data_IF_566671703631
#
_entry.id   IF_566671703631
#
_cell.length_a   1.000
_cell.length_b   1.000
_cell.length_c   1.000
_cell.angle_alpha   90.00
_cell.angle_beta   90.00
_cell.angle_gamma   90.00
#
_symmetry.space_group_name_H-M   'P 1'
#
loop_
_entity.id
_entity.type
_entity.pdbx_description
1 polymer ?
#
# COMPACT_ATOMS: atom_id res chain seq x y z
N UNK A 1 -97.88 17.85 -10.41
CA UNK A 1 -97.91 19.04 -10.16
C UNK A 1 -96.79 19.61 -8.83
N UNK A 2 -95.57 20.01 -9.18
CA UNK A 2 -94.80 20.25 -9.64
C UNK A 2 -93.74 18.98 -9.58
N UNK A 3 -92.37 18.61 -9.85
CA UNK A 3 -91.11 19.36 -10.83
C UNK A 3 -90.47 18.27 -10.75
N UNK A 4 -89.05 19.10 -12.29
CA UNK A 4 -88.15 17.63 -12.51
C UNK A 4 -87.04 18.15 -11.78
N UNK A 5 -86.16 17.00 -11.59
CA UNK A 5 -84.69 17.01 -11.57
C UNK A 5 -84.18 15.71 -11.88
N UNK A 6 -83.38 16.04 -12.84
CA UNK A 6 -82.47 14.85 -13.69
C UNK A 6 -80.98 15.05 -12.75
N UNK A 7 -81.08 13.46 -12.41
CA UNK A 7 -79.96 12.87 -11.93
C UNK A 7 -79.57 12.94 -12.98
N UNK A 8 -77.88 13.43 -12.96
CA UNK A 8 -76.80 13.47 -13.76
C UNK A 8 -75.36 12.08 -13.66
N UNK A 9 -75.28 11.54 -14.40
CA UNK A 9 -74.11 10.74 -14.25
C UNK A 9 -72.87 11.28 -13.64
N UNK A 10 -72.34 10.54 -12.57
CA UNK A 10 -70.88 10.95 -12.39
C UNK A 10 -70.30 10.04 -12.70
N UNK A 11 -68.86 11.00 -13.77
CA UNK A 11 -67.87 10.78 -14.06
C UNK A 11 -67.30 9.73 -13.10
N UNK A 12 -66.59 8.27 -14.53
CA UNK A 12 -65.47 7.66 -13.86
C UNK A 12 -64.38 8.34 -13.53
N UNK A 13 -63.77 8.69 -12.51
CA UNK A 13 -62.29 9.24 -12.20
C UNK A 13 -61.61 7.98 -12.31
N UNK A 14 -60.63 8.52 -13.55
CA UNK A 14 -59.92 6.98 -14.03
C UNK A 14 -58.52 7.82 -12.73
N UNK A 15 -58.54 6.68 -12.30
CA UNK A 15 -57.13 6.68 -10.82
C UNK A 15 -56.17 5.87 -12.04
N UNK A 16 -54.70 6.80 -12.79
CA UNK A 16 -54.09 6.34 -12.95
C UNK A 16 -53.07 6.08 -12.02
N UNK A 17 -52.15 4.38 -12.16
CA UNK A 17 -51.63 4.25 -11.45
C UNK A 17 -50.19 5.32 -10.99
N UNK A 18 -49.76 6.39 -10.68
CA UNK A 18 -48.28 6.85 -10.66
C UNK A 18 -47.79 6.65 -9.55
N UNK A 19 -47.86 5.94 -8.49
CA UNK A 19 -47.49 5.55 -7.09
C UNK A 19 -46.17 4.84 -7.66
N UNK A 20 -45.91 3.31 -8.06
CA UNK A 20 -44.65 2.73 -8.40
C UNK A 20 -43.53 3.01 -8.91
N UNK A 21 -43.71 3.88 -10.12
CA UNK A 21 -42.62 4.38 -10.62
C UNK A 21 -41.68 5.08 -9.52
N UNK A 22 -42.48 6.05 -8.77
CA UNK A 22 -41.24 7.29 -7.54
C UNK A 22 -41.14 6.52 -6.47
N UNK A 23 -41.42 5.14 -6.26
CA UNK A 23 -41.09 4.13 -5.31
C UNK A 23 -40.07 3.76 -5.68
N UNK A 24 -39.88 3.19 -6.42
CA UNK A 24 -38.44 2.29 -7.29
C UNK A 24 -37.09 3.06 -7.77
N UNK A 25 -37.91 4.44 -8.05
CA UNK A 25 -36.28 5.37 -7.91
C UNK A 25 -35.96 6.00 -7.06
N UNK A 26 -36.81 6.30 -5.81
CA UNK A 26 -36.27 6.34 -4.35
C UNK A 26 -35.41 4.98 -3.49
N UNK A 27 -35.54 4.15 -4.01
CA UNK A 27 -35.05 2.66 -3.22
C UNK A 27 -33.89 2.89 -3.67
N UNK A 28 -33.83 2.66 -5.24
CA UNK A 28 -32.78 2.76 -5.96
C UNK A 28 -31.52 3.89 -5.38
N UNK A 29 -32.35 4.83 -5.53
CA UNK A 29 -31.13 6.33 -5.29
C UNK A 29 -30.32 6.16 -3.87
N UNK A 30 -31.42 5.83 -2.95
CA UNK A 30 -30.68 5.22 -1.48
C UNK A 30 -29.69 4.54 -1.47
N UNK A 31 -30.01 3.37 -2.18
CA UNK A 31 -29.02 1.81 -2.24
C UNK A 31 -27.57 2.95 -2.65
N UNK A 32 -28.09 3.11 -3.98
CA UNK A 32 -26.63 3.96 -4.63
C UNK A 32 -26.00 4.68 -3.70
N UNK A 33 -26.83 5.33 -3.02
CA UNK A 33 -25.99 6.75 -2.27
C UNK A 33 -25.49 5.93 -1.11
N UNK A 34 -26.33 5.08 0.01
CA UNK A 34 -25.33 4.34 0.70
C UNK A 34 -24.53 2.84 0.45
N UNK A 35 -24.53 2.34 -0.79
CA UNK A 35 -22.97 2.05 -1.05
C UNK A 35 -22.07 3.20 -1.35
N UNK A 36 -22.46 4.34 -2.17
CA UNK A 36 -21.19 5.06 -2.50
C UNK A 36 -20.33 5.79 -1.01
N UNK A 37 -21.34 5.84 -0.18
CA UNK A 37 -20.87 6.40 1.36
C UNK A 37 -20.41 5.44 1.74
N UNK A 38 -20.87 3.92 2.07
CA UNK A 38 -19.61 3.14 2.43
C UNK A 38 -18.32 3.18 1.80
N UNK A 39 -18.01 3.14 0.32
CA UNK A 39 -16.84 2.52 -0.33
C UNK A 39 -16.39 3.27 -0.78
N UNK A 40 -16.66 5.06 -1.04
CA UNK A 40 -16.14 6.30 -2.05
C UNK A 40 -15.54 7.15 -0.93
N UNK A 41 -15.41 6.95 0.30
CA UNK A 41 -14.37 7.67 1.25
C UNK A 41 -12.99 7.30 1.36
N UNK A 42 -12.93 5.95 1.32
CA UNK A 42 -11.94 5.16 1.80
C UNK A 42 -10.91 5.41 0.04
N UNK A 43 -11.69 4.96 -0.71
CA UNK A 43 -11.32 5.04 -2.09
C UNK A 43 -10.62 6.42 -2.38
N UNK A 44 -11.15 7.42 -2.20
CA UNK A 44 -10.62 8.75 -2.35
C UNK A 44 -9.88 9.26 -1.56
N UNK A 45 -9.60 8.78 -0.54
CA UNK A 45 -8.78 9.17 0.44
C UNK A 45 -7.23 8.17 -0.12
N UNK A 46 -7.46 7.38 -0.16
CA UNK A 46 -6.45 6.31 -0.82
C UNK A 46 -5.93 7.09 -2.02
N UNK A 47 -6.97 8.13 -3.15
CA UNK A 47 -6.56 8.47 -4.18
C UNK A 47 -5.70 9.76 -3.83
N UNK A 48 -6.06 10.23 -2.77
CA UNK A 48 -5.50 11.58 -2.79
C UNK A 48 -3.57 11.28 -1.79
N UNK A 49 -3.56 10.06 -1.18
CA UNK A 49 -2.31 9.60 -0.84
C UNK A 49 -1.44 9.21 -2.08
N UNK A 50 -2.02 8.66 -3.13
CA UNK A 50 -1.14 8.23 -4.13
C UNK A 50 -1.30 9.36 -5.01
N UNK A 51 -1.95 10.68 -4.52
CA UNK A 51 -1.40 11.96 -5.49
C UNK A 51 -0.53 12.57 -4.96
N UNK A 52 -0.78 13.14 -3.61
CA UNK A 52 0.51 13.30 -2.77
C UNK A 52 1.98 12.32 -2.84
N UNK A 53 1.99 11.89 -3.17
CA UNK A 53 3.38 10.99 -3.33
C UNK A 53 3.96 11.81 -4.63
N UNK A 54 5.01 12.57 -4.77
CA UNK A 54 5.55 13.27 -5.74
C UNK A 54 6.37 12.36 -6.39
N UNK A 55 6.69 11.18 -5.82
CA UNK A 55 7.90 10.13 -6.46
C UNK A 55 7.28 9.07 -7.29
N UNK A 56 5.63 9.22 -7.36
CA UNK A 56 5.28 8.00 -7.65
C UNK A 56 5.64 6.14 -7.51
N UNK A 57 6.03 6.11 -6.43
CA UNK A 57 6.46 4.70 -5.92
C UNK A 57 5.82 3.68 -6.01
N UNK A 58 4.63 3.97 -5.79
CA UNK A 58 3.56 2.83 -6.10
C UNK A 58 3.02 3.07 -6.87
N UNK A 59 2.76 2.24 -8.15
CA UNK A 59 2.55 1.86 -9.74
C UNK A 59 1.09 1.42 -9.14
N UNK A 60 0.05 1.64 -9.96
CA UNK A 60 -1.38 1.68 -9.74
C UNK A 60 -1.76 -0.07 -9.77
N UNK A 61 -1.24 -0.60 -10.84
CA UNK A 61 -1.16 -2.23 -10.59
C UNK A 61 -1.35 -2.96 -9.06
N UNK A 62 0.46 -1.96 -8.62
CA UNK A 62 0.60 -2.78 -7.22
C UNK A 62 -0.87 -2.40 -6.06
N UNK A 63 -1.14 -0.98 -6.27
CA UNK A 63 -2.67 -0.95 -5.64
C UNK A 63 -3.98 -1.34 -5.73
N UNK A 64 -4.15 -1.82 -7.29
CA UNK A 64 -5.25 -3.09 -7.24
C UNK A 64 -5.29 -4.13 -6.55
N UNK A 65 -3.59 -4.67 -7.01
CA UNK A 65 -3.31 -6.13 -6.34
C UNK A 65 -3.20 -5.73 -4.50
N UNK A 66 -3.27 -4.67 -3.88
CA UNK A 66 -3.10 -4.50 -2.79
C UNK A 66 -4.64 -4.63 -2.07
N UNK A 67 -5.38 -3.95 -2.92
CA UNK A 67 -6.97 -3.69 -2.71
C UNK A 67 -7.49 -5.07 -2.03
N UNK A 68 -6.81 -5.92 -3.49
CA UNK A 68 -7.58 -7.65 -3.65
C UNK A 68 -7.29 -8.33 -2.89
N UNK A 69 -5.51 -7.92 -2.30
CA UNK A 69 -5.56 -8.89 -1.55
C UNK A 69 -6.08 -8.67 -0.07
N UNK A 70 -6.44 -7.51 0.33
CA UNK A 70 -6.82 -7.09 1.53
C UNK A 70 -8.97 -7.17 1.97
N UNK A 71 -8.97 -7.19 0.34
CA UNK A 71 -10.33 -7.88 0.34
C UNK A 71 -10.28 -9.62 0.61
N UNK A 72 -9.09 -10.43 0.45
CA UNK A 72 -9.11 -11.59 0.68
C UNK A 72 -8.93 -11.55 2.13
N UNK A 73 -8.11 -10.93 2.61
CA UNK A 73 -7.83 -11.18 4.25
C UNK A 73 -8.92 -10.55 4.88
N UNK A 74 -10.51 -10.12 4.37
CA UNK A 74 -11.40 -9.67 4.79
C UNK A 74 -12.58 -11.09 5.24
N UNK A 75 -12.37 -11.45 3.49
CA UNK A 75 -13.62 -12.96 3.57
C UNK A 75 -12.95 -13.78 4.49
N UNK A 76 -11.43 -14.12 4.51
CA UNK A 76 -10.36 -14.83 5.42
C UNK A 76 -11.19 -14.96 7.00
N UNK A 77 -11.01 -13.28 7.49
CA UNK A 77 -11.18 -12.87 8.41
C UNK A 77 -12.48 -13.49 9.02
N UNK A 78 -13.54 -13.01 8.09
CA UNK A 78 -14.84 -13.66 8.76
C UNK A 78 -14.90 -14.76 9.12
N UNK A 79 -14.31 -15.62 8.07
CA UNK A 79 -14.79 -17.13 8.19
C UNK A 79 -13.82 -17.18 10.17
N UNK A 80 -12.78 -16.97 9.78
CA UNK A 80 -11.94 -17.16 10.93
C UNK A 80 -12.95 -16.78 12.27
N UNK A 81 -13.20 -15.38 12.18
CA UNK A 81 -14.06 -15.29 13.93
C UNK A 81 -15.15 -15.69 13.58
N UNK A 82 -15.91 -16.43 12.77
CA UNK A 82 -17.31 -16.98 13.15
C UNK A 82 -16.75 -18.28 13.64
N UNK A 83 -15.71 -18.89 13.03
CA UNK A 83 -15.21 -20.46 13.58
C UNK A 83 -14.51 -20.31 15.38
N UNK A 84 -14.28 -19.18 15.69
CA UNK A 84 -13.63 -18.88 16.76
C UNK A 84 -14.19 -18.28 17.71
N UNK A 85 -15.39 -17.68 17.40
CA UNK A 85 -16.41 -17.57 18.26
C UNK A 85 -17.36 -18.71 18.33
N UNK A 86 -17.55 -19.34 17.50
CA UNK A 86 -17.77 -20.61 17.94
C UNK A 86 -17.72 -21.71 19.24
N UNK A 87 -16.48 -21.99 18.13
CA UNK A 87 -15.55 -22.89 18.90
C UNK A 87 -15.07 -22.60 20.77
N UNK A 88 -15.14 -21.15 20.87
CA UNK A 88 -14.70 -20.96 22.11
C UNK A 88 -15.64 -20.13 22.94
N UNK A 89 -16.74 -20.17 22.52
CA UNK A 89 -18.20 -20.17 23.09
C UNK A 89 -18.30 -18.25 23.74
N UNK A 90 -17.45 -17.58 22.67
CA UNK A 90 -16.87 -16.07 22.58
C UNK A 90 -18.58 -15.27 22.55
N UNK A 91 -18.40 -14.16 23.61
CA UNK A 91 -19.33 -13.14 23.81
C UNK A 91 -19.04 -12.26 22.82
N UNK A 92 -20.20 -11.75 22.12
CA UNK A 92 -20.61 -11.10 20.60
C UNK A 92 -19.35 -9.72 21.00
N UNK A 93 -19.83 -9.40 22.25
CA UNK A 93 -18.64 -8.06 23.01
C UNK A 93 -17.26 -8.31 22.64
N UNK A 94 -16.78 -9.08 23.56
CA UNK A 94 -15.54 -9.57 23.57
C UNK A 94 -15.23 -9.95 22.30
N UNK A 95 -16.13 -10.40 21.54
CA UNK A 95 -15.16 -10.71 19.66
C UNK A 95 -15.36 -9.69 19.26
N UNK A 96 -15.99 -8.88 19.18
CA UNK A 96 -15.76 -7.60 18.42
C UNK A 96 -14.80 -6.18 19.08
N UNK A 97 -14.47 -6.51 20.15
CA UNK A 97 -13.69 -5.22 20.50
C UNK A 97 -12.47 -5.67 20.89
N UNK A 98 -11.79 -7.27 21.02
CA UNK A 98 -10.57 -7.80 21.36
C UNK A 98 -10.39 -8.74 19.99
N UNK A 99 -11.38 -10.05 20.13
CA UNK A 99 -11.08 -11.15 18.84
C UNK A 99 -10.57 -10.90 17.39
N UNK A 100 -11.54 -10.35 16.94
CA UNK A 100 -11.92 -9.82 15.49
C UNK A 100 -11.01 -8.24 15.40
N UNK A 101 -10.23 -7.53 16.12
CA UNK A 101 -9.32 -6.32 15.90
C UNK A 101 -7.87 -7.59 15.84
N UNK A 102 -7.54 -8.26 16.49
CA UNK A 102 -6.19 -8.93 16.77
C UNK A 102 -6.13 -9.83 15.62
N UNK A 103 -7.32 -10.88 14.84
CA UNK A 103 -7.41 -11.77 13.76
C UNK A 103 -7.11 -10.71 12.23
N UNK A 104 -7.98 -9.45 12.36
CA UNK A 104 -8.03 -8.55 11.17
C UNK A 104 -7.22 -8.17 11.05
N UNK A 105 -6.26 -7.27 11.79
CA UNK A 105 -4.75 -6.75 11.73
C UNK A 105 -3.55 -7.72 11.49
N UNK A 106 -3.69 -9.50 12.26
CA UNK A 106 -3.01 -10.06 11.67
C UNK A 106 -3.12 -10.30 10.33
N UNK A 107 -4.35 -10.91 9.83
CA UNK A 107 -4.52 -11.17 8.31
C UNK A 107 -3.67 -10.21 7.24
N UNK A 108 -4.67 -9.05 7.60
CA UNK A 108 -3.71 -8.05 6.65
C UNK A 108 -2.51 -7.61 7.15
N UNK A 109 -1.66 -7.62 8.27
CA UNK A 109 -0.43 -7.99 8.77
C UNK A 109 0.19 -8.50 7.63
N UNK A 110 0.04 -9.99 7.14
CA UNK A 110 0.90 -10.84 6.90
C UNK A 110 1.08 -10.10 5.28
N UNK A 111 -0.02 -10.11 4.55
CA UNK A 111 0.13 -9.28 3.06
C UNK A 111 0.80 -7.96 3.55
N UNK A 112 1.37 -7.05 4.36
CA UNK A 112 2.19 -6.20 4.75
C UNK A 112 3.53 -6.47 5.03
N UNK A 113 3.80 -7.68 5.93
CA UNK A 113 5.22 -8.61 6.18
C UNK A 113 5.97 -9.44 4.63
N UNK A 114 4.85 -10.13 3.77
CA UNK A 114 5.38 -10.33 2.22
C UNK A 114 5.75 -9.53 1.79
N UNK A 115 5.02 -8.35 1.36
CA UNK A 115 5.53 -7.13 0.88
C UNK A 115 7.00 -6.58 1.16
N UNK A 116 6.98 -6.64 2.65
CA UNK A 116 8.62 -6.23 3.85
C UNK A 116 9.40 -7.28 3.23
N UNK A 117 9.29 -8.20 3.20
CA UNK A 117 10.27 -9.92 3.23
C UNK A 117 10.86 -9.80 1.74
N UNK A 118 9.80 -9.27 0.88
CA UNK A 118 9.74 -9.28 -0.32
C UNK A 118 10.65 -7.90 -0.97
N UNK A 119 11.16 -6.88 0.05
CA UNK A 119 11.82 -5.43 -0.55
C UNK A 119 11.03 -5.00 -1.63
N UNK A 120 9.79 -4.90 -1.41
CA UNK A 120 8.93 -3.92 -2.13
C UNK A 120 8.07 -2.95 -1.89
N UNK A 121 8.88 -2.91 -0.31
CA UNK A 121 8.87 -1.47 0.24
C UNK A 121 9.99 -0.45 0.17
N UNK A 122 9.98 0.49 0.01
CA UNK A 122 11.08 1.09 0.22
C UNK A 122 11.77 2.42 0.45
N UNK A 123 10.55 3.13 0.89
CA UNK A 123 10.27 4.42 2.08
C UNK A 123 9.37 4.20 2.83
N UNK A 124 9.45 5.05 3.34
CA UNK A 124 8.03 5.34 4.26
C UNK A 124 6.70 5.90 3.76
N UNK A 125 7.04 6.92 2.23
CA UNK A 125 5.79 7.08 1.02
C UNK A 125 5.15 5.41 0.84
N UNK A 126 6.01 4.83 0.41
CA UNK A 126 5.08 3.47 -0.19
C UNK A 126 4.82 2.43 0.43
N UNK A 127 5.55 2.30 2.15
CA UNK A 127 4.88 1.60 2.65
C UNK A 127 3.60 2.08 2.80
N UNK A 128 3.23 3.62 3.91
CA UNK A 128 2.30 4.40 4.30
C UNK A 128 1.09 3.95 3.24
N UNK A 129 1.34 4.38 1.68
CA UNK A 129 0.52 4.09 0.57
C UNK A 129 -0.57 2.67 0.34
N UNK A 130 1.28 1.86 0.90
CA UNK A 130 0.73 0.03 0.35
C UNK A 130 -0.17 0.17 1.94
N UNK A 131 0.40 0.09 2.57
CA UNK A 131 -0.71 -0.55 4.07
C UNK A 131 -1.97 0.11 4.06
N UNK A 132 -2.10 1.25 3.54
CA UNK A 132 -3.52 2.01 3.41
C UNK A 132 -4.32 1.28 2.11
N UNK A 133 -3.58 0.89 1.23
CA UNK A 133 -4.37 0.36 0.16
C UNK A 133 -4.70 -1.51 0.62
N UNK A 134 -3.93 -1.81 1.36
CA UNK A 134 -4.77 -3.43 1.46
C UNK A 134 -5.25 -2.96 2.77
N UNK A 135 -5.37 -1.89 3.70
CA UNK A 135 -6.33 -1.61 4.96
C UNK A 135 -7.73 -1.49 3.94
N UNK A 136 -7.92 -0.61 3.24
CA UNK A 136 -9.07 0.36 2.49
C UNK A 136 -9.37 -1.03 1.48
N UNK A 137 -8.89 -2.28 1.05
CA UNK A 137 -9.33 -3.24 0.56
C UNK A 137 -10.18 -4.30 1.39
N UNK A 138 -9.23 -4.17 2.40
CA UNK A 138 -10.46 -5.32 3.61
C UNK A 138 -11.42 -4.45 3.79
N UNK A 139 -11.47 -3.06 4.03
CA UNK A 139 -12.80 -2.28 4.33
C UNK A 139 -14.11 -2.18 3.14
N UNK A 140 -13.65 -2.16 2.23
CA UNK A 140 -14.08 -2.36 1.03
C UNK A 140 -15.35 -3.59 1.17
N UNK A 141 -14.51 -4.59 1.46
CA UNK A 141 -15.32 -6.33 1.06
C UNK A 141 -15.98 -6.17 2.68
N UNK A 142 -15.30 -5.75 3.32
CA UNK A 142 -15.95 -5.69 4.66
C UNK A 142 -17.16 -4.55 4.52
N UNK A 143 -17.48 -3.73 4.07
CA UNK A 143 -18.87 -2.89 3.93
C UNK A 143 -19.35 -3.40 2.59
N UNK A 144 -19.00 -4.49 1.80
CA UNK A 144 -19.95 -4.94 1.01
C UNK A 144 -20.81 -6.57 0.86
N UNK A 145 -19.87 -6.70 2.95
CA UNK A 145 -20.59 -7.79 2.83
C UNK A 145 -21.87 -7.36 4.32
N UNK A 146 -21.51 -6.50 4.82
CA UNK A 146 -22.39 -5.84 6.23
C UNK A 146 -23.63 -5.21 4.83
N UNK A 147 -23.48 -4.79 3.65
CA UNK A 147 -24.28 -4.22 2.81
C UNK A 147 -25.49 -5.24 2.47
N UNK A 148 -24.79 -6.54 2.31
CA UNK A 148 -25.78 -8.03 1.75
C UNK A 148 -26.39 -8.14 3.30
N UNK A 149 -25.88 -8.03 4.38
CA UNK A 149 -26.45 -8.81 5.54
C UNK A 149 -27.40 -7.90 6.56
N UNK A 150 -27.04 -6.72 6.38
CA UNK A 150 -28.00 -5.95 6.76
C UNK A 150 -29.29 -5.20 6.53
N UNK A 151 -28.91 -5.37 5.12
CA UNK A 151 -29.80 -4.92 4.36
C UNK A 151 -30.47 -3.26 4.17
N UNK A 152 -29.99 -2.51 5.49
CA UNK A 152 -29.97 -1.41 5.84
C UNK A 152 -29.65 -0.34 4.74
N UNK A 153 -30.38 0.92 4.29
CA UNK A 153 -29.83 1.86 3.63
C UNK A 153 -29.96 3.27 4.37
N UNK A 154 -29.91 3.17 5.73
CA UNK A 154 -29.41 4.38 6.62
C UNK A 154 -28.21 5.17 6.01
N UNK A 155 -28.09 6.43 5.22
CA UNK A 155 -27.46 7.29 5.32
C UNK A 155 -26.61 7.54 6.16
N UNK A 156 -26.74 7.43 7.45
CA UNK A 156 -26.09 7.62 8.43
C UNK A 156 -24.71 7.23 8.67
N UNK A 157 -25.49 5.21 8.72
CA UNK A 157 -24.60 4.01 9.38
C UNK A 157 -23.62 3.78 8.12
N UNK A 158 -24.16 4.50 6.83
CA UNK A 158 -22.93 4.47 5.62
C UNK A 158 -22.02 5.70 5.84
N UNK A 159 -22.68 6.32 6.01
CA UNK A 159 -21.54 7.74 6.27
C UNK A 159 -20.65 7.38 7.36
N UNK A 160 -20.80 6.93 8.44
CA UNK A 160 -20.06 6.27 9.73
C UNK A 160 -19.54 4.78 9.64
N UNK A 161 -19.80 4.24 8.47
CA UNK A 161 -18.92 3.28 8.04
C UNK A 161 -17.65 3.30 7.34
N UNK A 162 -18.29 4.88 6.21
CA UNK A 162 -17.51 4.74 5.32
C UNK A 162 -16.31 6.03 5.64
N UNK A 163 -16.63 6.58 6.43
CA UNK A 163 -15.56 7.63 6.94
C UNK A 163 -14.91 7.38 8.33
N UNK A 164 -15.31 6.39 8.92
CA UNK A 164 -15.00 5.86 10.44
C UNK A 164 -14.36 4.94 10.11
N UNK A 165 -15.38 3.41 9.99
CA UNK A 165 -14.46 2.14 10.23
C UNK A 165 -13.80 2.20 8.97
N UNK A 166 -14.14 2.37 7.64
CA UNK A 166 -13.27 1.99 6.73
C UNK A 166 -11.65 2.49 6.52
N UNK A 167 -11.87 3.87 6.48
CA UNK A 167 -10.61 4.80 6.62
C UNK A 167 -9.74 4.52 8.43
N UNK A 168 -10.59 4.32 9.27
CA UNK A 168 -9.69 3.51 10.40
C UNK A 168 -9.04 2.12 9.65
N UNK A 169 -9.18 1.39 9.30
CA UNK A 169 -9.08 -0.26 8.76
C UNK A 169 -7.58 0.31 7.76
N UNK A 170 -7.78 1.39 7.15
CA UNK A 170 -6.45 1.70 6.31
C UNK A 170 -5.95 2.69 7.08
N UNK A 171 -5.92 3.19 7.72
CA UNK A 171 -4.90 3.90 8.96
C UNK A 171 -4.50 3.17 9.97
N UNK A 172 -4.96 2.04 10.20
CA UNK A 172 -4.25 1.08 11.45
C UNK A 172 -3.28 0.40 10.95
N UNK A 173 -3.37 0.05 9.29
CA UNK A 173 -2.34 -0.80 8.89
C UNK A 173 -1.51 0.28 7.84
N UNK A 174 -1.57 0.94 7.69
CA UNK A 174 -0.51 2.52 7.26
C UNK A 174 0.10 3.03 8.30
N UNK A 175 -0.45 2.93 9.69
CA UNK A 175 0.67 3.20 10.59
C UNK A 175 1.80 2.04 10.83
N UNK A 176 1.01 1.26 10.52
CA UNK A 176 1.91 -0.59 10.92
C UNK A 176 3.01 -0.56 10.11
N UNK A 177 2.30 -0.35 8.33
CA UNK A 177 3.41 -0.14 7.65
C UNK A 177 4.85 0.58 7.77
N UNK A 178 4.54 1.85 7.73
CA UNK A 178 5.36 3.18 8.55
C UNK A 178 6.16 2.56 9.92
N UNK A 179 5.48 2.02 10.87
CA UNK A 179 6.32 1.58 11.92
C UNK A 179 7.07 0.25 11.59
N UNK A 180 6.81 -0.62 11.16
CA UNK A 180 7.41 -1.57 10.36
C UNK A 180 8.42 -1.70 9.57
N UNK A 181 8.01 -0.59 8.83
CA UNK A 181 9.47 -0.01 7.87
C UNK A 181 10.28 0.69 8.37
N UNK A 182 10.05 1.23 9.20
CA UNK A 182 11.26 2.51 9.89
C UNK A 182 11.88 1.50 10.35
N UNK A 183 11.47 0.17 11.49
CA UNK A 183 11.85 -0.34 12.36
C UNK A 183 13.13 -1.39 11.68
N UNK A 184 12.37 -1.63 10.39
CA UNK A 184 13.52 -2.63 9.64
C UNK A 184 14.67 -1.90 9.36
N UNK A 185 14.54 -1.14 8.31
CA UNK A 185 15.70 -0.25 8.46
C UNK A 185 16.66 0.41 9.70
N UNK A 186 16.36 0.67 10.57
CA UNK A 186 17.22 0.49 11.76
C UNK A 186 18.07 -0.58 12.12
N UNK A 187 17.30 -1.35 11.74
CA UNK A 187 17.34 -3.17 12.47
C UNK A 187 18.22 -4.34 11.33
N UNK A 188 18.32 -3.31 10.15
CA UNK A 188 18.89 -4.00 8.98
C UNK A 188 18.35 -5.23 8.14
N UNK A 189 16.90 -4.75 8.16
CA UNK A 189 15.97 -6.08 7.71
C UNK A 189 14.51 -6.61 8.57
N UNK A 190 13.61 -7.19 7.75
CA UNK A 190 12.66 -7.40 8.17
C UNK A 190 12.67 -8.73 9.36
N UNK A 191 12.18 -8.87 10.72
CA UNK A 191 11.81 -9.25 11.59
C UNK A 191 10.57 -9.06 12.97
N UNK A 192 10.65 -9.93 13.55
CA UNK A 192 9.36 -9.78 14.23
C UNK A 192 9.46 -8.82 15.10
N UNK A 193 10.40 -8.57 15.64
CA UNK A 193 11.31 -7.09 16.46
C UNK A 193 10.82 -6.39 15.91
N UNK A 194 10.88 -6.08 14.48
CA UNK A 194 10.30 -4.67 13.37
C UNK A 194 9.28 -4.33 13.14
N UNK A 195 8.27 -5.67 13.30
CA UNK A 195 7.50 -6.02 12.99
C UNK A 195 6.20 -5.71 13.93
N UNK A 196 6.70 -6.70 14.81
CA UNK A 196 5.43 -6.58 16.01
C UNK A 196 4.51 -5.38 16.70
N UNK A 197 6.31 -4.25 16.79
CA UNK A 197 5.40 -3.04 17.53
C UNK A 197 4.18 -2.21 16.65
N UNK A 198 4.43 -2.34 15.31
CA UNK A 198 3.60 -1.89 14.22
C UNK A 198 2.68 -2.80 14.79
N UNK A 199 2.28 -3.64 14.58
CA UNK A 199 1.17 -4.35 15.00
C UNK A 199 0.14 -4.56 15.91
N UNK A 200 1.30 -3.99 16.95
CA UNK A 200 0.58 -4.07 18.34
C UNK A 200 -0.37 -2.85 18.50
N UNK A 201 0.33 -1.83 17.93
CA UNK A 201 -0.52 -0.34 17.77
C UNK A 201 -1.38 -0.69 17.07
N UNK A 202 -1.25 -0.99 15.80
CA UNK A 202 -2.49 -1.16 14.89
C UNK A 202 -3.66 -2.30 15.74
N UNK A 203 -3.69 -2.97 16.12
CA UNK A 203 -4.22 -3.87 16.80
C UNK A 203 -5.27 -3.20 18.12
N UNK A 204 -4.04 -2.15 18.95
CA UNK A 204 -4.56 -1.45 19.85
C UNK A 204 -5.70 -0.44 19.38
N UNK A 205 -5.06 0.51 18.69
CA UNK A 205 -5.90 1.63 17.45
C UNK A 205 -7.21 0.58 17.07
N UNK A 206 -7.08 -0.20 16.69
CA UNK A 206 -8.44 -0.86 16.20
C UNK A 206 -9.62 -0.96 17.11
N UNK A 207 -9.11 -1.94 18.19
CA UNK A 207 -9.73 -1.94 19.39
C UNK A 207 -10.75 -1.23 20.44
N UNK A 208 -9.26 0.08 20.26
CA UNK A 208 -9.80 1.47 21.08
C UNK A 208 -11.47 1.73 20.22
N UNK A 209 -11.17 2.09 18.49
CA UNK A 209 -12.10 2.29 17.65
C UNK A 209 -13.79 1.62 18.50
N UNK A 210 -12.95 0.08 18.23
CA UNK A 210 -14.59 -1.02 18.46
C UNK A 210 -14.99 -1.09 20.24
N UNK A 211 -14.43 0.26 21.40
CA UNK A 211 -14.76 0.38 22.40
C UNK A 211 -15.51 1.11 22.14
N UNK A 212 -15.88 2.47 20.99
CA UNK A 212 -17.28 3.28 21.03
C UNK A 212 -16.60 4.10 22.54
N UNK A 213 -15.87 4.57 23.00
CA UNK A 213 -15.66 5.85 24.06
C UNK A 213 -16.35 6.78 23.51
N UNK A 214 -16.15 7.41 22.19
CA UNK A 214 -16.28 8.48 21.46
C UNK A 214 -17.65 8.14 20.45
N UNK A 215 -18.77 8.70 20.06
CA UNK A 215 -19.70 8.51 19.51
C UNK A 215 -19.55 8.46 17.83
N UNK A 216 -20.07 7.61 17.26
CA UNK A 216 -19.03 6.87 15.76
C UNK A 216 -19.24 8.33 14.74
N UNK A 217 -20.28 8.86 15.01
CA UNK A 217 -19.92 10.50 14.70
C UNK A 217 -18.88 11.37 14.65
N UNK A 218 -18.54 11.21 16.36
CA UNK A 218 -17.15 12.07 16.56
C UNK A 218 -15.97 11.38 16.39
N UNK A 219 -16.36 9.81 16.46
CA UNK A 219 -14.39 9.43 15.59
C UNK A 219 -14.17 9.51 14.59
N UNK A 220 -15.76 9.38 13.56
CA UNK A 220 -15.01 9.83 12.16
C UNK A 220 -14.69 11.07 11.43
N UNK A 221 -15.40 11.99 12.60
CA UNK A 221 -14.51 13.86 12.33
C UNK A 221 -13.39 13.50 12.72
N UNK A 222 -13.31 13.17 14.29
CA UNK A 222 -11.87 12.94 14.39
C UNK A 222 -10.77 12.35 13.31
N UNK A 223 -11.20 11.43 12.76
CA UNK A 223 -10.39 10.76 11.66
C UNK A 223 -10.21 11.96 10.86
N UNK A 224 -10.88 11.73 10.11
CA UNK A 224 -11.24 13.10 9.23
C UNK A 224 -10.56 14.57 9.19
N UNK A 225 -9.65 14.62 10.47
CA UNK A 225 -8.64 15.94 10.75
C UNK A 225 -7.58 15.21 11.07
N UNK A 226 -7.27 14.18 12.05
CA UNK A 226 -6.19 13.46 12.35
C UNK A 226 -5.75 13.17 11.58
N UNK A 227 -6.03 12.42 10.21
CA UNK A 227 -5.12 11.22 9.59
C UNK A 227 -4.61 12.56 8.35
N UNK A 228 -5.18 13.72 7.75
CA UNK A 228 -4.81 14.32 6.94
C UNK A 228 -3.24 14.52 7.90
N UNK A 229 -3.23 15.22 8.95
CA UNK A 229 -1.94 15.83 9.70
C UNK A 229 -1.10 14.53 9.94
N UNK A 230 -1.11 13.53 10.57
CA UNK A 230 -0.70 12.30 10.46
C UNK A 230 0.29 12.00 9.18
N UNK A 231 -0.59 11.96 8.18
CA UNK A 231 -0.33 11.49 6.29
C UNK A 231 0.67 13.24 6.07
N UNK A 232 0.59 13.96 6.05
CA UNK A 232 1.12 15.06 5.88
C UNK A 232 2.68 15.05 6.56
N UNK A 233 2.69 14.41 8.17
CA UNK A 233 3.75 14.10 8.28
C UNK A 233 5.27 13.41 7.71
N UNK A 234 4.13 11.94 7.96
CA UNK A 234 4.65 10.81 7.49
C UNK A 234 5.13 11.16 5.70
N UNK A 235 4.54 11.60 5.14
CA UNK A 235 5.22 12.08 3.86
C UNK A 235 6.06 13.51 3.50
N UNK A 236 6.53 14.11 4.04
CA UNK A 236 7.25 15.42 4.88
C UNK A 236 8.34 14.54 5.08
N UNK A 237 8.23 13.88 6.15
CA UNK A 237 9.89 13.11 6.69
C UNK A 237 10.33 12.07 5.44
N UNK A 238 8.97 11.18 4.91
CA UNK A 238 9.60 10.44 3.94
C UNK A 238 9.96 11.08 2.76
N UNK A 239 9.33 12.17 2.28
CA UNK A 239 10.13 12.51 0.77
C UNK A 239 11.79 13.39 1.49
N UNK A 240 11.90 13.42 2.25
CA UNK A 240 13.36 14.28 2.92
C UNK A 240 14.19 13.18 2.88
N UNK A 241 13.69 12.17 3.60
CA UNK A 241 14.63 11.00 3.50
C UNK A 241 14.64 9.95 2.08
N UNK A 242 13.41 10.24 1.04
CA UNK A 242 14.06 9.70 -0.35
C UNK A 242 14.88 10.52 -0.79
N UNK A 243 14.47 12.07 -0.96
CA UNK A 243 15.48 13.22 -1.49
C UNK A 243 17.06 13.01 -0.86
N UNK A 244 17.52 12.83 0.17
CA UNK A 244 18.48 12.58 0.90
C UNK A 244 19.25 11.16 0.54
N UNK A 245 18.92 10.01 0.43
CA UNK A 245 19.21 9.22 -0.17
C UNK A 245 19.28 9.14 -1.88
N UNK A 246 18.48 9.63 -2.50
CA UNK A 246 18.51 10.19 -4.10
C UNK A 246 19.69 10.73 -4.20
N UNK A 247 20.10 12.03 -3.58
CA UNK A 247 21.77 12.71 -3.09
C UNK A 247 22.86 12.45 -3.52
N UNK A 248 22.51 11.54 -2.01
CA UNK A 248 23.85 10.95 -1.53
C UNK A 248 24.39 10.01 -2.38
N UNK A 249 23.80 9.05 -2.87
CA UNK A 249 24.04 7.50 -3.41
C UNK A 249 24.25 8.19 -4.94
N UNK A 250 23.33 8.93 -5.54
CA UNK A 250 23.27 9.22 -6.80
C UNK A 250 24.47 10.00 -7.42
N UNK A 251 25.23 10.78 -6.28
CA UNK A 251 26.67 11.35 -7.01
C UNK A 251 27.67 10.40 -6.65
N UNK A 252 27.95 9.33 -5.52
CA UNK A 252 28.65 8.66 -5.15
C UNK A 252 28.58 7.50 -6.30
N UNK A 253 27.68 6.67 -7.25
CA UNK A 253 27.00 5.87 -8.54
C UNK A 253 27.94 6.61 -9.22
N UNK A 254 27.41 7.75 -9.77
CA UNK A 254 28.46 8.69 -11.18
C UNK A 254 29.38 8.71 -11.10
N UNK A 255 29.89 9.10 -10.12
CA UNK A 255 31.36 9.00 -9.65
C UNK A 255 32.58 7.61 -10.02
N UNK A 256 31.81 6.31 -9.38
CA UNK A 256 32.07 5.20 -9.13
C UNK A 256 32.06 4.77 -11.05
N UNK A 257 30.62 5.30 -11.25
CA UNK A 257 30.78 4.63 -12.90
C UNK A 257 31.88 5.43 -14.02
N UNK A 258 32.03 6.41 -13.58
CA UNK A 258 32.82 6.92 -14.48
C UNK A 258 34.15 6.95 -14.46
N UNK A 259 34.51 6.21 -13.40
CA UNK A 259 35.82 5.54 -12.79
C UNK A 259 35.99 4.78 -13.74
N UNK A 260 34.97 3.65 -13.79
CA UNK A 260 34.96 2.41 -14.27
C UNK A 260 35.04 2.33 -15.52
N UNK A 261 34.04 3.30 -16.09
CA UNK A 261 34.32 3.31 -17.72
C UNK A 261 35.20 3.96 -18.13
N UNK A 262 36.39 5.16 -17.53
CA UNK A 262 37.68 5.80 -17.91
C UNK A 262 38.35 4.86 -17.57
N UNK A 263 38.22 3.41 -17.31
CA UNK A 263 39.26 2.60 -16.74
C UNK A 263 40.38 2.97 -15.55
N UNK A 264 40.13 4.04 -14.97
CA UNK A 264 40.89 4.54 -13.62
C UNK A 264 40.10 4.08 -12.22
N UNK A 265 40.04 3.01 -12.64
CA UNK A 265 39.75 2.17 -10.93
C UNK A 265 40.66 2.14 -10.12
N UNK A 266 41.79 1.90 -10.41
CA UNK A 266 42.82 1.61 -9.74
C UNK A 266 43.60 2.72 -9.03
N UNK A 267 42.63 3.91 -9.64
CA UNK A 267 43.10 5.28 -8.58
C UNK A 267 41.95 5.72 -7.63
N UNK A 268 41.18 4.73 -7.31
CA UNK A 268 39.90 4.88 -6.18
C UNK A 268 40.34 3.29 -5.00
N UNK A 269 39.47 3.91 -3.92
CA UNK A 269 39.12 2.68 -2.83
C UNK A 269 39.02 1.84 -3.79
N UNK A 270 38.16 1.48 -4.46
CA UNK A 270 37.57 0.66 -4.81
C UNK A 270 38.21 -0.27 -6.16
N UNK A 271 39.40 0.60 -6.90
CA UNK A 271 40.51 0.24 -7.63
C UNK A 271 41.21 -1.12 -6.68
N UNK A 272 41.59 -0.30 -5.12
CA UNK A 272 42.59 -1.45 -4.19
C UNK A 272 42.03 -2.21 -3.74
N UNK A 273 40.66 -2.01 -3.33
CA UNK A 273 39.69 -3.67 -3.23
C UNK A 273 39.92 -4.67 -4.36
N UNK A 274 39.78 -4.12 -5.53
CA UNK A 274 39.79 -4.85 -7.10
C UNK A 274 40.95 -5.31 -7.05
N UNK A 275 42.15 -4.85 -6.41
CA UNK A 275 43.56 -5.61 -6.50
C UNK A 275 43.37 -6.65 -5.93
N UNK A 276 43.13 -6.28 -4.36
CA UNK A 276 42.74 -7.41 -3.41
C UNK A 276 42.26 -8.83 -4.14
N UNK A 277 41.18 -8.10 -4.34
CA UNK A 277 40.43 -9.33 -4.97
C UNK A 277 41.34 -10.20 -6.22
N UNK A 278 41.94 -10.00 -7.09
CA UNK A 278 42.98 -10.53 -7.43
C UNK A 278 43.79 -11.76 -7.15
N UNK A 279 44.25 -11.65 -6.37
CA UNK A 279 44.83 -12.54 -4.72
C UNK A 279 44.05 -13.56 -4.74
N UNK A 280 42.64 -13.53 -4.73
CA UNK A 280 41.82 -14.40 -4.09
C UNK A 280 40.67 -14.78 -5.04
N UNK A 281 40.61 -14.32 -6.44
CA UNK A 281 39.53 -14.83 -7.30
C UNK A 281 40.35 -14.67 -8.45
N UNK A 282 40.26 -16.11 -9.35
CA UNK A 282 40.71 -16.04 -11.10
C UNK A 282 40.35 -14.68 -11.50
N UNK A 283 41.71 -14.15 -12.50
CA UNK A 283 41.05 -13.00 -13.26
C UNK A 283 40.08 -12.82 -13.94
N UNK A 284 39.70 -13.91 -14.92
CA UNK A 284 38.08 -13.78 -15.43
C UNK A 284 37.19 -13.49 -14.72
N UNK A 285 37.24 -13.89 -13.50
CA UNK A 285 36.08 -13.54 -12.34
C UNK A 285 35.98 -12.34 -11.86
N UNK A 286 37.20 -11.70 -11.85
CA UNK A 286 37.40 -10.37 -11.27
C UNK A 286 36.81 -9.25 -12.70
N UNK A 287 37.18 -9.48 -13.83
CA UNK A 287 36.69 -8.72 -14.85
C UNK A 287 35.06 -8.94 -15.24
N UNK A 288 34.76 -10.16 -14.96
CA UNK A 288 33.10 -10.50 -14.66
C UNK A 288 32.51 -9.52 -13.39
N UNK A 289 33.26 -9.60 -12.18
CA UNK A 289 32.71 -8.66 -11.14
C UNK A 289 33.10 -7.60 -11.80
N UNK A 290 33.80 -6.55 -12.26
CA UNK A 290 33.78 -5.34 -12.40
C UNK A 290 32.65 -4.96 -13.92
N UNK A 291 32.45 -5.83 -14.69
CA UNK A 291 30.93 -5.38 -15.62
C UNK A 291 29.68 -5.95 -14.83
N UNK A 292 29.69 -6.87 -13.36
CA UNK A 292 29.17 -6.44 -12.75
C UNK A 292 28.41 -5.35 -12.02
N UNK A 293 29.62 -4.73 -11.52
CA UNK A 293 29.32 -3.39 -11.14
C UNK A 293 29.39 -2.33 -11.99
N UNK A 294 29.72 -2.57 -13.05
CA UNK A 294 29.60 -1.03 -13.84
C UNK A 294 27.86 -1.83 -14.27
N UNK A 295 27.28 -2.76 -14.47
CA UNK A 295 26.02 -2.84 -15.00
C UNK A 295 25.01 -2.77 -13.82
N UNK A 296 25.40 -3.14 -12.51
CA UNK A 296 24.61 -2.45 -11.29
C UNK A 296 24.33 -0.86 -11.09
N UNK A 297 26.11 -0.52 -11.44
CA UNK A 297 25.92 1.07 -11.56
C UNK A 297 25.03 1.70 -12.28
N UNK A 298 24.85 1.64 -13.76
CA UNK A 298 24.21 1.81 -14.52
C UNK A 298 22.80 1.86 -14.45
N UNK A 299 21.86 0.79 -13.69
CA UNK A 299 20.76 0.31 -13.12
C UNK A 299 20.42 1.33 -12.29
N UNK A 300 21.37 1.60 -11.09
CA UNK A 300 21.40 2.45 -10.41
C UNK A 300 20.78 3.93 -10.47
N UNK A 301 21.73 4.11 -11.48
CA UNK A 301 21.27 5.92 -11.82
C UNK A 301 20.47 5.84 -12.64
N UNK A 302 19.70 4.66 -13.44
CA UNK A 302 18.66 5.14 -14.17
C UNK A 302 17.26 4.74 -13.31
N UNK A 303 17.56 4.56 -12.30
CA UNK A 303 16.38 4.05 -11.21
C UNK A 303 15.94 5.67 -10.33
N UNK A 304 17.24 6.27 -10.35
CA UNK A 304 17.47 7.19 -9.57
C UNK A 304 16.27 8.41 -10.40
N UNK A 305 17.33 8.32 -11.38
CA UNK A 305 16.72 9.10 -12.90
C UNK A 305 15.41 9.33 -13.48
N UNK A 306 15.22 8.29 -12.96
CA UNK A 306 13.85 8.15 -13.41
C UNK A 306 12.70 8.42 -12.07
N UNK A 307 13.29 8.12 -10.98
CA UNK A 307 12.80 8.99 -10.00
C UNK A 307 12.51 10.74 -9.56
N UNK A 308 13.39 10.72 -10.21
CA UNK A 308 14.03 12.50 -10.39
C UNK A 308 13.24 13.01 -11.77
N UNK A 309 12.73 12.51 -12.31
CA UNK A 309 11.81 12.60 -13.64
C UNK A 309 10.60 12.91 -13.37
N UNK A 310 10.04 11.78 -12.77
CA UNK A 310 8.40 11.51 -11.82
C UNK A 310 8.27 12.43 -10.92
N UNK A 311 8.86 13.05 -10.32
CA UNK A 311 9.25 14.16 -9.43
C UNK A 311 9.18 15.52 -10.31
N UNK A 312 10.00 15.60 -11.19
CA UNK A 312 9.44 16.69 -12.21
C UNK A 312 8.57 17.11 -13.37
N UNK A 313 7.56 15.73 -12.73
CA UNK A 313 6.41 15.60 -13.66
C UNK A 313 6.03 15.16 -14.99
N UNK A 314 7.54 14.33 -15.34
CA UNK A 314 7.62 13.43 -16.97
C UNK A 314 7.31 12.39 -16.52
N UNK A 315 6.69 12.11 -17.44
CA UNK A 315 6.06 10.97 -18.06
C UNK A 315 7.13 9.86 -18.45
N UNK A 316 8.31 8.94 -17.93
CA UNK A 316 8.67 7.73 -18.51
C UNK A 316 8.64 7.19 -19.10
N UNK A 317 8.81 6.92 -20.34
CA UNK A 317 8.42 5.24 -21.29
C UNK A 317 9.00 4.24 -20.41
N UNK A 318 8.60 3.49 -20.53
CA UNK A 318 9.74 1.76 -19.98
C UNK A 318 10.28 1.83 -21.01
N UNK A 319 11.91 1.62 -20.42
CA UNK A 319 12.86 1.39 -21.23
C UNK A 319 12.96 -0.29 -21.88
N UNK A 320 12.57 -0.27 -23.16
CA UNK A 320 12.98 -1.66 -23.75
C UNK A 320 14.29 -2.45 -23.06
N UNK A 321 15.02 -2.02 -23.33
CA UNK A 321 16.54 -2.55 -23.02
C UNK A 321 16.20 -2.99 -21.40
N UNK A 322 15.51 -2.63 -20.86
CA UNK A 322 15.84 -3.29 -19.38
C UNK A 322 15.30 -4.38 -18.98
N UNK A 323 14.70 -5.15 -19.96
CA UNK A 323 15.12 -6.79 -19.74
C UNK A 323 16.08 -7.31 -19.90
N UNK A 324 16.83 -6.82 -20.78
CA UNK A 324 17.55 -7.30 -20.94
C UNK A 324 18.77 -7.06 -20.25
N UNK A 325 18.99 -6.69 -20.16
CA UNK A 325 20.05 -5.87 -18.90
C UNK A 325 19.76 -6.55 -17.25
N UNK A 326 18.65 -6.63 -17.04
CA UNK A 326 18.13 -7.10 -16.07
C UNK A 326 19.12 -8.81 -16.16
N UNK A 327 18.70 -9.67 -17.31
CA UNK A 327 19.00 -10.46 -17.99
C UNK A 327 20.37 -11.09 -17.78
N UNK A 328 20.89 -9.78 -18.48
CA UNK A 328 22.60 -10.23 -18.25
C UNK A 328 22.96 -10.08 -16.93
N UNK A 329 22.69 -9.08 -15.99
CA UNK A 329 23.00 -9.00 -14.15
C UNK A 329 22.64 -10.29 -13.79
N UNK A 330 21.64 -10.76 -14.37
CA UNK A 330 21.37 -12.72 -13.29
C UNK A 330 22.08 -13.40 -13.91
N UNK A 331 22.59 -13.32 -15.34
CA UNK A 331 23.64 -13.81 -15.79
C UNK A 331 24.74 -13.98 -15.26
N UNK A 332 25.49 -12.71 -15.11
CA UNK A 332 26.60 -12.55 -14.13
C UNK A 332 26.85 -12.77 -12.73
N UNK A 333 25.43 -12.46 -12.38
CA UNK A 333 25.35 -12.43 -10.72
C UNK A 333 25.74 -14.87 -10.83
N UNK A 334 25.29 -15.41 -11.82
CA UNK A 334 25.01 -17.01 -12.05
C UNK A 334 26.68 -17.13 -12.46
N UNK A 335 27.41 -16.48 -12.82
CA UNK A 335 28.86 -16.47 -13.81
C UNK A 335 29.68 -16.77 -12.34
N UNK A 336 29.66 -15.56 -11.96
CA UNK A 336 30.84 -15.02 -10.54
C UNK A 336 30.50 -15.65 -9.25
N UNK A 337 29.04 -16.50 -9.57
CA UNK A 337 29.17 -17.45 -8.25
C UNK A 337 29.14 -17.03 -6.80
N UNK A 338 27.84 -17.29 -5.51
CA UNK A 338 27.66 -16.48 -4.51
C UNK A 338 28.50 -16.17 -3.67
N UNK A 339 29.89 -16.73 -3.74
CA UNK A 339 30.81 -16.31 -2.94
C UNK A 339 31.65 -14.61 -3.52
N UNK A 340 31.81 -14.55 -4.91
CA UNK A 340 32.24 -13.63 -5.50
C UNK A 340 31.37 -12.41 -5.54
N UNK A 341 30.28 -12.78 -5.61
CA UNK A 341 29.09 -11.68 -5.35
C UNK A 341 29.28 -11.37 -4.33
N UNK A 342 29.03 -11.91 -3.51
CA UNK A 342 29.47 -11.40 -1.79
C UNK A 342 30.39 -10.86 -1.41
N UNK A 343 31.43 -10.83 -2.08
CA UNK A 343 32.50 -9.81 -1.91
C UNK A 343 32.65 -8.50 -2.70
N UNK A 344 31.68 -8.66 -3.82
CA UNK A 344 30.94 -6.78 -3.67
C UNK A 344 30.59 -5.93 -2.62
N UNK A 345 30.12 -6.90 -1.62
CA UNK A 345 29.55 -6.13 -0.69
C UNK A 345 29.99 -4.95 0.24
N UNK A 346 31.19 -4.79 -0.14
CA UNK A 346 32.25 -3.77 0.42
C UNK A 346 31.95 -2.24 -0.71
N UNK A 347 31.33 -3.05 -1.77
CA UNK A 347 31.75 -1.78 -2.62
C UNK A 347 30.45 -1.06 -3.25
N UNK A 348 29.29 -2.12 -3.45
CA UNK A 348 28.02 -2.17 -3.48
C UNK A 348 26.75 -1.98 -2.28
N UNK A 349 26.21 -1.36 -1.95
CA UNK A 349 25.59 -1.32 -1.13
C UNK A 349 24.15 -2.08 -1.43
N UNK A 350 24.20 -3.09 -0.57
CA UNK A 350 23.04 -4.10 -1.20
C UNK A 350 21.47 -3.29 -0.31
N UNK A 351 21.71 -2.59 -0.15
CA UNK A 351 20.24 -2.10 0.81
C UNK A 351 18.91 -2.72 0.74
N UNK A 352 17.86 -2.86 1.16
CA UNK A 352 16.94 -3.02 0.94
C UNK A 352 15.88 -1.69 -0.30
N UNK A 353 16.63 -0.53 -0.28
CA UNK A 353 16.54 0.24 -1.16
C UNK A 353 16.92 -0.21 -2.67
N UNK A 354 17.75 -0.29 -2.65
CA UNK A 354 19.01 -0.68 -4.05
C UNK A 354 18.36 -2.12 -4.26
N UNK A 355 17.53 -2.53 -3.72
CA UNK A 355 16.73 -4.48 -4.19
C UNK A 355 15.11 -3.79 -4.35
N UNK A 356 14.96 -2.90 -3.53
CA UNK A 356 13.04 -2.04 -4.26
C UNK A 356 13.55 -1.64 -5.69
N UNK A 357 14.76 -0.38 -5.58
CA UNK A 357 15.15 0.23 -7.22
C UNK A 357 14.63 -0.70 -8.48
N UNK A 358 15.33 -2.08 -8.37
CA UNK A 358 15.14 -3.30 -9.46
C UNK A 358 14.16 -3.67 -9.70
N UNK A 359 12.99 -3.62 -8.25
CA UNK A 359 12.15 -3.85 -9.25
C UNK A 359 10.85 -2.78 -9.35
N UNK A 360 11.34 -1.82 -9.24
CA UNK A 360 10.93 -0.28 -9.72
C UNK A 360 11.10 -0.32 -11.09
N UNK A 361 12.35 -0.40 -11.15
CA UNK A 361 12.79 -0.45 -13.17
C UNK A 361 11.99 -1.59 -13.55
N UNK A 362 12.15 -2.52 -12.93
CA UNK A 362 11.43 -3.79 -13.70
C UNK A 362 10.02 -3.86 -13.82
N UNK A 363 9.48 -2.78 -13.46
CA UNK A 363 7.53 -2.60 -13.27
C UNK A 363 6.90 -4.04 -12.61
N UNK A 364 7.52 -4.30 -11.59
CA UNK A 364 7.25 -5.85 -10.74
C UNK A 364 6.58 -5.76 -9.61
#
# INVERSE_FOLDING_TARGET
MPGPGAKACPRATSSWPRSRSCSVRGMTLRLTASLALGLLPVLVFLCVLVLLDSYKLVPPRRIVRQLLLGGLAAVVSMALNEELRAALEIDATVQARYVAPLVEELLKGLVLVALLARRRLGFLVDAAVSGFAIGAGFAAFENLHYFTVLRDTSLVLWTVRGFGTAVMHGSTLAIMAVAAKSLSDRRGGVSAASVAPGWAVAVGLHSLFNHFFVSPNASAALLLVALPAFFTVVFRVGEARTREWLGTSFDTDQELLALVVAGRTSESRVGAYFAELKTRFPGTVVVDLLCLLRLHLELSIRAKGLLLMRKAGFTVPPDPDFNERFAELRHLERLVGPTAHRALAPVLNFSDRDVWQLHLVAGR
#
